data_IF_310758296811
#
_entry.id   IF_310758296811
#
_cell.length_a   1.000
_cell.length_b   1.000
_cell.length_c   1.000
_cell.angle_alpha   90.00
_cell.angle_beta   90.00
_cell.angle_gamma   90.00
#
_symmetry.space_group_name_H-M   'P 1'
#
loop_
_entity.id
_entity.type
_entity.pdbx_description
1 polymer ?
#
# COMPACT_ATOMS: atom_id res chain seq x y z
N UNK A 1 11.25 14.83 25.62
CA UNK A 1 9.87 14.20 24.67
C UNK A 1 9.27 13.25 24.87
N UNK A 2 8.13 13.30 24.95
CA UNK A 2 6.89 11.83 25.65
C UNK A 2 5.83 12.05 24.61
N UNK A 3 5.82 10.69 24.41
CA UNK A 3 4.85 9.96 23.76
C UNK A 3 3.43 10.73 23.64
N UNK A 4 3.08 10.90 24.77
CA UNK A 4 1.55 12.04 25.15
C UNK A 4 1.97 13.07 24.23
N UNK A 5 3.16 14.06 23.82
CA UNK A 5 3.25 14.79 23.17
C UNK A 5 3.42 14.96 21.89
N UNK A 6 3.68 13.72 21.33
CA UNK A 6 3.77 13.15 20.04
C UNK A 6 2.12 12.87 19.93
N UNK A 7 0.78 12.28 20.51
CA UNK A 7 -0.14 11.78 20.51
C UNK A 7 -1.02 13.56 20.52
N UNK A 8 -0.44 14.37 21.30
CA UNK A 8 -0.96 15.93 21.24
C UNK A 8 -0.75 16.43 20.31
N UNK A 9 0.41 16.27 19.18
CA UNK A 9 0.42 16.89 18.12
C UNK A 9 0.18 16.23 16.92
N UNK A 10 0.22 15.26 16.58
CA UNK A 10 -0.62 14.01 15.87
C UNK A 10 -2.00 14.49 15.57
N UNK A 11 -2.81 14.46 16.67
CA UNK A 11 -4.35 14.72 16.87
C UNK A 11 -4.34 16.49 16.48
N UNK A 12 -3.57 17.49 16.85
CA UNK A 12 -3.76 18.46 16.53
C UNK A 12 -3.52 18.93 14.80
N UNK A 13 -2.91 17.78 14.27
CA UNK A 13 -2.74 18.33 13.02
C UNK A 13 -3.89 17.50 12.02
N UNK A 14 -4.27 16.11 12.52
CA UNK A 14 -5.47 15.60 12.20
C UNK A 14 -6.78 16.42 12.02
N UNK A 15 -6.96 16.87 13.17
CA UNK A 15 -8.30 18.03 13.43
C UNK A 15 -8.34 19.42 12.43
N UNK A 16 -7.00 19.83 12.61
CA UNK A 16 -6.35 20.49 12.02
C UNK A 16 -6.61 22.19 12.73
N UNK A 17 -7.20 21.98 14.44
CA UNK A 17 -7.75 22.89 15.10
C UNK A 17 -7.29 22.48 16.59
N UNK A 18 -6.38 23.11 17.30
CA UNK A 18 -6.18 22.85 18.71
C UNK A 18 -7.26 23.15 20.03
N UNK A 19 -7.91 23.90 19.37
CA UNK A 19 -9.63 23.52 20.09
C UNK A 19 -10.44 22.44 20.11
N UNK A 20 -10.53 21.66 18.92
CA UNK A 20 -11.31 20.54 18.45
C UNK A 20 -10.55 19.80 19.06
N UNK A 21 -9.05 19.40 18.94
CA UNK A 21 -8.06 18.49 19.45
C UNK A 21 -8.44 18.39 21.36
N UNK A 22 -7.97 19.35 21.67
CA UNK A 22 -7.98 19.62 22.98
C UNK A 22 -9.96 19.13 23.32
N UNK A 23 -11.14 19.31 22.44
CA UNK A 23 -12.02 18.64 23.13
C UNK A 23 -12.31 17.23 22.96
N UNK A 24 -11.82 16.58 21.90
CA UNK A 24 -11.09 15.16 21.85
C UNK A 24 -10.50 14.95 22.76
N UNK A 25 -9.63 15.26 23.29
CA UNK A 25 -8.48 14.54 23.89
C UNK A 25 -9.06 14.93 25.18
N UNK A 26 -10.11 15.14 25.45
CA UNK A 26 -10.81 15.66 27.05
C UNK A 26 -9.57 16.76 27.67
N UNK A 27 -9.35 17.56 27.08
CA UNK A 27 -8.10 18.29 27.50
C UNK A 27 -8.79 20.03 27.70
N UNK A 28 -7.93 21.14 28.29
CA UNK A 28 -8.23 22.27 28.33
C UNK A 28 -7.28 22.75 26.99
N UNK A 29 -8.02 23.37 26.36
CA UNK A 29 -6.68 23.98 25.12
C UNK A 29 -5.51 24.44 25.22
N UNK A 30 -5.39 25.44 26.40
CA UNK A 30 -4.35 25.92 27.35
C UNK A 30 -3.26 24.86 27.51
N UNK A 31 -3.83 23.94 28.15
CA UNK A 31 -2.72 22.69 28.87
C UNK A 31 -2.10 22.02 27.50
N UNK A 32 -3.46 21.59 26.49
CA UNK A 32 -2.48 21.44 25.10
C UNK A 32 -1.42 22.17 24.43
N UNK A 33 -1.82 23.34 23.91
CA UNK A 33 -0.76 24.59 23.67
C UNK A 33 0.41 24.39 24.14
N UNK A 34 0.19 24.52 25.27
CA UNK A 34 1.26 24.33 26.46
C UNK A 34 2.23 23.56 26.06
N UNK A 35 1.60 22.07 25.98
CA UNK A 35 2.31 20.83 25.45
C UNK A 35 3.13 20.49 23.86
N UNK A 36 2.30 22.03 23.52
CA UNK A 36 2.55 21.52 21.68
C UNK A 36 4.04 22.70 21.89
N UNK A 37 4.15 23.82 22.55
CA UNK A 37 5.04 24.40 22.35
C UNK A 37 6.56 24.42 22.92
N UNK A 38 6.21 23.32 24.30
CA UNK A 38 6.88 22.45 25.22
C UNK A 38 7.74 22.07 24.11
N UNK A 39 6.96 20.99 23.28
CA UNK A 39 7.75 19.79 22.36
C UNK A 39 8.22 20.94 21.54
N UNK A 40 7.82 21.68 20.85
CA UNK A 40 8.79 22.70 19.55
C UNK A 40 9.86 23.43 20.14
N UNK A 41 9.87 23.36 21.50
CA UNK A 41 10.73 24.43 22.41
C UNK A 41 12.23 22.98 22.71
N UNK A 42 11.55 21.73 22.82
CA UNK A 42 12.61 20.57 23.18
C UNK A 42 13.61 20.42 21.96
N UNK A 43 12.43 20.91 20.62
CA UNK A 43 12.87 20.21 19.66
C UNK A 43 13.93 21.47 18.53
N UNK A 44 13.70 22.36 19.20
CA UNK A 44 14.25 23.87 18.88
C UNK A 44 13.89 24.33 17.21
N UNK A 45 12.63 23.80 17.15
CA UNK A 45 11.67 23.96 15.63
C UNK A 45 10.29 24.39 16.08
N UNK A 46 9.63 24.60 15.01
CA UNK A 46 8.71 25.15 14.82
C UNK A 46 7.72 24.06 13.81
N UNK A 47 7.01 23.17 14.68
CA UNK A 47 6.12 22.49 13.89
C UNK A 47 4.70 22.78 13.98
N UNK A 48 3.79 23.43 14.07
CA UNK A 48 2.80 24.16 13.28
C UNK A 48 2.91 25.35 13.11
N UNK A 49 1.93 25.78 12.34
CA UNK A 49 1.69 27.16 11.76
C UNK A 49 0.45 27.74 12.01
N UNK A 50 -0.07 28.82 12.58
CA UNK A 50 -1.41 29.47 12.77
C UNK A 50 -1.95 30.16 11.39
N UNK A 51 -2.99 29.85 10.87
CA UNK A 51 -4.06 30.23 10.04
C UNK A 51 -5.01 30.77 10.13
N UNK A 52 -5.24 31.42 9.38
CA UNK A 52 -6.68 32.09 9.21
C UNK A 52 -7.63 30.88 9.30
N UNK A 53 -7.40 29.69 8.74
CA UNK A 53 -8.43 28.60 8.62
C UNK A 53 -7.49 27.47 9.56
N UNK A 54 -7.25 27.81 10.45
CA UNK A 54 -6.80 26.85 11.90
C UNK A 54 -5.63 26.79 11.83
N UNK A 55 -4.73 25.18 11.95
CA UNK A 55 -3.48 24.64 12.23
C UNK A 55 -2.97 24.13 10.97
N UNK A 56 -1.82 24.41 10.33
CA UNK A 56 -1.13 23.85 9.44
C UNK A 56 0.29 23.36 9.98
N UNK A 57 0.82 22.27 9.45
CA UNK A 57 1.91 21.72 9.91
C UNK A 57 3.08 22.73 8.94
N UNK A 58 4.31 23.17 9.52
CA UNK A 58 5.29 23.68 8.51
C UNK A 58 6.14 22.35 8.06
N UNK A 59 6.94 22.79 7.06
CA UNK A 59 7.80 21.35 6.32
C UNK A 59 8.48 20.38 7.38
N UNK A 60 9.24 21.40 8.52
CA UNK A 60 9.98 20.34 9.46
C UNK A 60 8.53 19.39 10.37
N UNK A 61 7.29 19.94 10.30
CA UNK A 61 6.09 19.85 11.49
C UNK A 61 5.35 18.34 10.61
N UNK A 62 5.37 18.85 8.95
CA UNK A 62 5.13 16.77 8.23
C UNK A 62 6.00 15.90 8.01
N UNK A 63 7.24 16.43 8.50
CA UNK A 63 8.29 15.62 8.28
C UNK A 63 8.12 14.61 9.56
N UNK A 64 8.25 15.40 10.85
CA UNK A 64 7.74 15.10 11.89
C UNK A 64 6.33 14.37 12.51
N UNK A 65 5.36 14.84 11.49
CA UNK A 65 4.38 14.30 11.44
C UNK A 65 3.99 12.59 11.52
N UNK A 66 5.02 12.25 10.21
CA UNK A 66 5.31 11.15 9.75
C UNK A 66 6.17 9.98 10.85
N UNK A 67 6.87 10.72 11.23
CA UNK A 67 7.62 9.62 12.09
C UNK A 67 7.23 9.49 13.82
N UNK A 68 6.50 10.93 14.02
CA UNK A 68 5.31 10.95 15.39
C UNK A 68 4.47 9.57 15.27
N UNK A 69 3.61 9.51 13.90
CA UNK A 69 2.91 8.28 13.71
C UNK A 69 3.63 6.76 14.06
N UNK A 70 4.76 6.82 13.45
CA UNK A 70 5.51 5.77 13.07
C UNK A 70 5.85 5.01 14.83
N UNK A 71 6.30 5.70 15.36
CA UNK A 71 6.91 5.68 16.97
C UNK A 71 5.45 5.54 17.89
N UNK A 72 4.43 6.40 17.52
CA UNK A 72 3.17 5.74 18.42
C UNK A 72 2.88 4.04 18.19
N UNK A 73 2.59 3.93 16.66
CA UNK A 73 2.81 2.98 16.25
C UNK A 73 3.41 1.93 17.40
N UNK A 74 4.54 1.85 17.36
CA UNK A 74 5.51 1.15 17.24
C UNK A 74 5.43 0.71 18.99
N UNK A 75 5.32 2.36 19.93
CA UNK A 75 4.82 2.09 21.34
C UNK A 75 3.77 1.39 21.64
N UNK A 76 2.35 1.56 20.93
CA UNK A 76 1.56 0.48 20.98
C UNK A 76 1.38 -0.79 20.21
N UNK A 77 2.43 -1.02 19.48
CA UNK A 77 3.17 -2.30 19.50
C UNK A 77 3.72 -3.02 20.74
N UNK A 78 4.95 -1.86 21.33
CA UNK A 78 5.51 -2.90 22.57
C UNK A 78 4.49 -2.71 24.03
N UNK A 79 3.25 -2.41 24.08
CA UNK A 79 2.84 -2.38 24.90
C UNK A 79 1.45 -3.81 24.67
N UNK A 80 1.24 -3.82 23.36
CA UNK A 80 0.69 -5.06 22.81
C UNK A 80 1.50 -6.60 22.90
N UNK A 81 2.91 -6.22 22.12
CA UNK A 81 3.86 -7.28 22.56
C UNK A 81 3.94 -7.88 23.96
N UNK A 82 3.97 -6.87 24.83
CA UNK A 82 4.00 -7.21 26.60
C UNK A 82 2.89 -8.05 26.45
N UNK A 83 1.43 -7.83 26.11
CA UNK A 83 0.42 -8.69 26.42
C UNK A 83 0.08 -9.53 25.38
N UNK A 84 0.47 -9.79 24.64
CA UNK A 84 0.85 -10.93 23.38
C UNK A 84 1.29 -12.41 23.57
N UNK A 85 1.20 -13.06 24.73
CA UNK A 85 1.43 -13.89 25.29
C UNK A 85 -0.16 -14.61 25.40
N UNK A 86 -1.47 -13.92 24.74
CA UNK A 86 -2.99 -15.05 24.40
C UNK A 86 -3.46 -13.93 23.68
N UNK A 87 -2.50 -13.31 22.18
CA UNK A 87 -3.88 -13.12 21.19
C UNK A 87 -3.85 -14.12 20.20
N UNK A 88 -5.32 -14.11 20.28
CA UNK A 88 -6.50 -15.20 19.89
C UNK A 88 -7.53 -15.00 18.57
N UNK A 89 -8.13 -15.30 17.99
CA UNK A 89 -9.17 -15.01 17.35
C UNK A 89 -8.65 -15.58 15.86
N UNK A 90 -9.60 -14.59 15.13
CA UNK A 90 -9.75 -14.49 13.31
C UNK A 90 -9.49 -13.36 13.23
N UNK A 91 -8.54 -13.03 11.69
CA UNK A 91 -8.09 -11.83 10.89
C UNK A 91 -8.46 -12.39 9.53
N UNK A 92 -9.68 -11.89 9.06
CA UNK A 92 -9.37 -11.88 7.09
C UNK A 92 -8.97 -10.55 6.23
N UNK A 93 -8.27 -10.96 5.78
CA UNK A 93 -6.92 -10.32 4.75
C UNK A 93 -6.95 -10.69 3.33
N UNK A 94 -7.46 -9.82 2.45
CA UNK A 94 -7.70 -9.46 0.86
C UNK A 94 -6.64 -9.14 0.42
N UNK A 95 -6.16 -9.79 -0.73
CA UNK A 95 -4.61 -9.60 -1.67
C UNK A 95 -4.82 -9.55 -3.13
N UNK A 96 -4.58 -8.66 -3.82
CA UNK A 96 -4.57 -8.77 -5.30
C UNK A 96 -3.35 -9.90 -5.96
N UNK A 97 -3.81 -10.20 -6.90
CA UNK A 97 -2.96 -11.52 -7.13
C UNK A 97 -1.29 -11.31 -7.61
N UNK A 98 -1.22 -9.97 -7.99
CA UNK A 98 0.17 -9.51 -7.85
C UNK A 98 0.41 -9.34 -6.16
N UNK A 99 -0.06 -8.71 -5.77
CA UNK A 99 0.46 -8.51 -4.18
C UNK A 99 0.61 -9.64 -2.90
N UNK A 100 -0.48 -10.76 -3.75
CA UNK A 100 -0.31 -12.11 -3.00
C UNK A 100 0.82 -12.40 -3.43
N UNK A 101 1.39 -12.78 -4.48
CA UNK A 101 2.34 -13.61 -5.23
C UNK A 101 3.68 -13.40 -4.47
N UNK A 102 3.77 -11.40 -3.36
CA UNK A 102 5.11 -11.55 -2.83
C UNK A 102 4.93 -11.01 -1.21
N UNK A 103 3.89 -10.95 -0.97
CA UNK A 103 3.30 -10.46 0.33
C UNK A 103 2.76 -11.33 1.08
N UNK A 104 1.89 -13.15 0.15
CA UNK A 104 0.79 -13.78 0.92
C UNK A 104 1.87 -14.75 1.90
N UNK A 105 2.66 -15.25 1.15
CA UNK A 105 3.60 -15.95 2.20
C UNK A 105 4.80 -15.74 2.89
N UNK A 106 5.30 -14.41 3.14
CA UNK A 106 6.05 -13.81 3.84
C UNK A 106 4.79 -13.13 5.27
N UNK A 107 3.51 -12.82 4.55
CA UNK A 107 2.41 -12.86 5.66
C UNK A 107 2.16 -13.87 6.52
N UNK A 108 1.89 -15.27 5.98
CA UNK A 108 1.41 -16.32 7.08
C UNK A 108 2.70 -17.11 7.71
N UNK A 109 3.76 -16.67 7.19
CA UNK A 109 4.98 -16.95 8.15
C UNK A 109 5.13 -16.04 9.66
N UNK A 110 5.14 -14.80 8.97
CA UNK A 110 5.21 -13.94 10.27
C UNK A 110 3.96 -13.66 11.19
N UNK A 111 3.15 -14.38 10.51
CA UNK A 111 1.37 -14.42 11.13
C UNK A 111 1.84 -15.75 12.15
N UNK A 112 2.33 -16.83 11.64
CA UNK A 112 2.13 -17.82 12.65
C UNK A 112 3.67 -17.88 13.80
N UNK A 113 4.49 -17.11 13.01
CA UNK A 113 5.73 -17.05 14.03
C UNK A 113 5.23 -16.22 15.20
N UNK A 114 5.24 -14.86 15.34
CA UNK A 114 4.37 -14.01 15.89
C UNK A 114 2.93 -13.95 16.69
N UNK A 115 2.23 -14.64 16.15
CA UNK A 115 0.47 -15.17 16.70
C UNK A 115 0.14 -16.51 16.63
N UNK A 116 1.12 -17.21 16.84
CA UNK A 116 0.06 -18.79 16.45
C UNK A 116 -1.10 -18.86 16.88
N UNK A 117 -1.75 -18.49 17.31
CA UNK A 117 -3.21 -18.89 17.97
C UNK A 117 -4.12 -17.87 17.12
N UNK A 118 -3.59 -16.86 16.18
CA UNK A 118 -4.83 -16.18 15.62
C UNK A 118 -5.10 -16.96 14.14
N UNK A 119 -5.92 -17.10 13.83
CA UNK A 119 -6.25 -17.94 11.84
C UNK A 119 -6.15 -16.86 11.45
N UNK A 120 -5.21 -17.15 10.69
CA UNK A 120 -5.67 -16.12 9.15
C UNK A 120 -6.14 -16.57 8.04
N UNK A 121 -7.31 -15.95 7.65
CA UNK A 121 -8.32 -16.33 6.44
C UNK A 121 -7.32 -15.19 5.27
N UNK A 122 -7.20 -15.83 4.54
CA UNK A 122 -6.27 -15.25 3.51
C UNK A 122 -7.37 -14.81 1.65
N UNK A 123 -7.57 -13.99 1.51
CA UNK A 123 -8.56 -13.84 0.05
C UNK A 123 -7.96 -13.11 -1.36
N UNK A 124 -7.59 -14.49 -2.26
CA UNK A 124 -6.71 -13.94 -3.34
C UNK A 124 -7.88 -13.12 -4.54
N UNK A 125 -8.24 -11.66 -4.66
CA UNK A 125 -9.00 -11.61 -5.79
C UNK A 125 -8.57 -10.00 -6.50
N UNK A 126 -9.69 -9.57 -7.19
CA UNK A 126 -9.56 -8.64 -7.91
C UNK A 126 -9.71 -7.77 -7.17
N UNK A 127 -9.17 -6.28 -7.18
CA UNK A 127 -9.28 -4.68 -6.09
C UNK A 127 -10.92 -4.28 -6.28
N UNK A 128 -11.75 -4.80 -6.81
CA UNK A 128 -12.97 -4.27 -7.26
C UNK A 128 -13.88 -5.25 -6.31
N UNK A 129 -13.49 -6.32 -6.39
CA UNK A 129 -14.44 -7.52 -5.69
C UNK A 129 -13.43 -7.52 -3.83
N UNK A 130 -12.92 -7.48 -3.81
CA UNK A 130 -11.89 -7.27 -2.52
C UNK A 130 -12.31 -5.49 -1.81
N UNK A 131 -13.17 -4.89 -2.44
CA UNK A 131 -13.27 -3.40 -2.11
C UNK A 131 -14.98 -3.92 -1.97
N UNK A 132 -15.76 -4.34 -2.36
CA UNK A 132 -16.55 -5.18 -1.70
C UNK A 132 -17.04 -6.06 -0.83
N UNK A 133 -15.38 -6.65 -0.64
CA UNK A 133 -15.62 -7.68 0.70
C UNK A 133 -15.37 -6.78 1.59
N UNK A 134 -14.43 -5.67 1.84
CA UNK A 134 -14.05 -4.95 2.52
C UNK A 134 -15.14 -4.05 3.31
N UNK A 135 -16.15 -3.30 2.22
CA UNK A 135 -17.23 -2.61 2.88
C UNK A 135 -18.68 -3.84 3.35
N UNK A 136 -18.42 -4.75 2.77
CA UNK A 136 -19.13 -5.90 3.24
C UNK A 136 -19.02 -6.47 4.97
N UNK A 137 -18.13 -6.13 5.20
CA UNK A 137 -17.33 -6.76 6.27
C UNK A 137 -16.80 -8.18 6.28
N UNK A 138 -16.36 -8.66 5.32
CA UNK A 138 -16.11 -10.11 4.93
C UNK A 138 -14.60 -10.13 5.23
N UNK A 139 -13.99 -8.95 5.12
CA UNK A 139 -12.59 -8.15 5.22
C UNK A 139 -11.97 -7.73 6.01
N UNK A 140 -11.26 -8.00 7.30
CA UNK A 140 -10.62 -6.98 8.15
C UNK A 140 -9.93 -5.74 7.53
N UNK A 141 -8.54 -6.24 6.91
CA UNK A 141 -7.70 -5.49 6.01
C UNK A 141 -7.84 -6.24 4.67
N UNK A 142 -7.40 -5.34 3.31
CA UNK A 142 -6.98 -5.42 2.23
C UNK A 142 -5.69 -4.16 1.86
N UNK A 143 -4.69 -4.98 0.73
CA UNK A 143 -4.31 -3.96 0.26
C UNK A 143 -4.70 -3.88 -1.35
N UNK A 144 -5.20 -2.30 -1.54
CA UNK A 144 -5.76 -1.93 -2.69
C UNK A 144 -4.71 -0.78 -3.10
N UNK A 145 -5.60 -0.42 -4.59
CA UNK A 145 -4.30 0.62 -5.42
C UNK A 145 -5.24 1.67 -5.21
N UNK A 146 -4.41 2.82 -5.34
CA UNK A 146 -4.72 4.65 -5.91
C UNK A 146 -5.89 4.34 -5.32
N UNK A 147 -6.05 4.50 -3.83
CA UNK A 147 -7.20 4.61 -3.26
C UNK A 147 -7.65 6.39 -2.83
N UNK A 148 -7.93 7.01 -4.00
CA UNK A 148 -8.67 7.95 -2.98
C UNK A 148 -9.83 7.01 -2.34
N UNK A 149 -9.42 8.50 -0.93
CA UNK A 149 -9.65 7.57 0.61
C UNK A 149 -11.39 7.98 0.53
N UNK A 150 -12.03 6.41 0.59
CA UNK A 150 -13.20 6.67 0.39
C UNK A 150 -13.29 7.44 2.32
N UNK A 151 -14.22 8.55 2.78
CA UNK A 151 -14.45 8.88 3.73
C UNK A 151 -14.61 7.77 4.97
N UNK A 152 -14.73 6.77 5.01
CA UNK A 152 -14.94 5.64 5.85
C UNK A 152 -13.62 4.36 5.91
N UNK A 153 -12.85 4.56 5.24
CA UNK A 153 -11.50 3.82 5.53
C UNK A 153 -10.20 4.69 6.21
N UNK A 154 -9.61 3.64 7.04
CA UNK A 154 -8.70 3.61 7.07
C UNK A 154 -7.51 3.72 6.01
N UNK A 155 -6.79 4.12 5.84
CA UNK A 155 -5.62 3.94 4.70
C UNK A 155 -4.41 4.27 5.15
N UNK A 156 -3.67 3.07 4.92
CA UNK A 156 -1.89 3.70 4.97
C UNK A 156 -1.72 2.94 3.90
N UNK A 157 -0.49 3.97 3.03
CA UNK A 157 0.13 4.20 1.72
C UNK A 157 1.56 3.11 2.32
N UNK A 158 1.99 2.20 1.54
CA UNK A 158 3.00 0.99 2.00
C UNK A 158 3.88 1.33 1.15
N UNK A 159 3.69 0.85 -0.39
CA UNK A 159 4.55 0.83 -1.25
C UNK A 159 4.18 1.89 -2.68
N UNK A 160 5.00 2.50 -3.29
CA UNK A 160 4.75 3.18 -4.98
C UNK A 160 5.23 2.08 -5.74
N UNK A 161 4.67 0.89 -7.08
CA UNK A 161 5.47 0.34 -7.76
C UNK A 161 5.30 0.52 -8.86
N UNK A 162 6.22 0.17 -9.38
CA UNK A 162 6.47 0.18 -11.19
C UNK A 162 5.60 0.05 -12.09
N UNK A 163 5.10 0.16 -12.80
CA UNK A 163 4.63 -1.04 -14.15
C UNK A 163 5.62 -1.14 -15.10
N UNK A 164 5.70 -2.72 -15.54
CA UNK A 164 6.35 -3.31 -16.60
C UNK A 164 5.77 -3.87 -17.79
N UNK A 165 6.57 -4.01 -19.12
CA UNK A 165 5.67 -4.19 -19.82
C UNK A 165 6.06 -5.72 -20.12
N UNK A 166 5.79 -6.89 -20.01
CA UNK A 166 6.16 -8.07 -19.69
C UNK A 166 5.69 -8.95 -21.06
N UNK A 167 6.76 -10.01 -22.12
CA UNK A 167 6.44 -10.33 -23.12
C UNK A 167 7.32 -11.56 -22.69
N UNK A 168 7.22 -12.86 -23.77
CA UNK A 168 7.50 -13.74 -24.20
C UNK A 168 9.04 -13.68 -24.44
N UNK A 169 9.78 -14.61 -23.80
CA UNK A 169 11.39 -14.31 -24.20
C UNK A 169 11.26 -15.35 -26.03
N UNK A 170 11.74 -14.88 -26.66
CA UNK A 170 12.53 -15.68 -27.96
C UNK A 170 13.71 -15.65 -28.12
N UNK A 171 14.55 -16.31 -28.81
CA UNK A 171 15.90 -16.37 -29.19
C UNK A 171 16.21 -15.51 -29.80
N UNK A 172 17.26 -14.48 -29.51
CA UNK A 172 17.68 -13.47 -30.21
C UNK A 172 16.93 -11.72 -29.31
N UNK A 173 16.06 -12.27 -28.75
CA UNK A 173 15.28 -11.34 -28.33
C UNK A 173 16.11 -10.14 -27.24
N UNK A 174 16.81 -9.03 -27.44
CA UNK A 174 17.47 -8.06 -27.15
C UNK A 174 16.18 -7.27 -26.01
N UNK A 175 16.56 -7.72 -24.29
CA UNK A 175 15.80 -7.02 -24.06
C UNK A 175 15.73 -5.67 -23.29
N UNK A 176 14.72 -4.91 -23.78
CA UNK A 176 15.01 -2.94 -23.72
C UNK A 176 14.60 -3.11 -21.98
N UNK A 177 15.73 -2.44 -21.12
CA UNK A 177 15.56 -2.26 -20.06
C UNK A 177 14.43 -1.00 -19.80
N UNK A 178 13.69 -0.05 -20.68
CA UNK A 178 12.94 0.51 -20.53
C UNK A 178 12.17 0.59 -21.66
N UNK A 179 10.96 1.25 -21.60
CA UNK A 179 9.30 1.60 -23.19
C UNK A 179 8.71 3.06 -22.47
N UNK A 180 8.65 3.50 -23.14
CA UNK A 180 7.47 4.52 -23.18
C UNK A 180 5.65 3.97 -23.54
N UNK A 181 4.53 4.18 -22.46
CA UNK A 181 3.35 3.91 -23.07
C UNK A 181 3.37 4.34 -24.83
N UNK A 182 3.63 5.24 -25.06
CA UNK A 182 3.46 5.43 -26.33
C UNK A 182 4.33 4.36 -27.55
N UNK A 183 5.24 3.68 -26.78
CA UNK A 183 6.04 2.65 -28.06
C UNK A 183 4.89 0.90 -28.06
N UNK A 184 3.60 1.09 -27.35
CA UNK A 184 3.08 0.00 -26.69
C UNK A 184 1.96 0.15 -28.23
N UNK A 185 1.97 1.09 -29.02
CA UNK A 185 1.02 1.12 -29.85
C UNK A 185 -0.14 -0.16 -30.44
N UNK A 186 1.42 -0.65 -30.97
CA UNK A 186 1.16 -1.25 -31.88
C UNK A 186 1.60 -2.95 -31.75
N UNK A 187 1.83 -3.46 -30.08
CA UNK A 187 2.12 -4.26 -29.17
C UNK A 187 0.76 -5.41 -29.23
N UNK A 188 0.33 -6.14 -29.19
CA UNK A 188 -0.74 -7.08 -28.80
C UNK A 188 -0.67 -6.96 -27.54
N UNK A 189 -1.58 -6.35 -26.67
CA UNK A 189 -2.14 -6.48 -25.26
C UNK A 189 -3.30 -7.77 -24.35
N UNK A 190 -2.40 -8.13 -23.87
CA UNK A 190 -3.69 -8.98 -22.65
C UNK A 190 -3.69 -8.38 -21.51
N UNK A 191 -5.00 -7.69 -20.96
CA UNK A 191 -5.03 -7.00 -20.08
C UNK A 191 -5.89 -7.21 -19.13
N UNK A 192 -6.27 -6.76 -18.01
CA UNK A 192 -7.42 -7.43 -16.92
C UNK A 192 -8.46 -6.63 -17.44
N UNK A 193 -10.28 -6.64 -17.22
CA UNK A 193 -11.37 -6.14 -17.23
C UNK A 193 -10.89 -5.08 -16.57
N UNK A 194 -12.04 -3.96 -16.67
CA UNK A 194 -12.15 -2.62 -16.76
C UNK A 194 -12.40 -2.66 -14.96
N UNK A 195 -13.11 -3.23 -14.66
CA UNK A 195 -13.19 -2.96 -12.93
C UNK A 195 -12.01 -3.75 -11.97
N UNK A 196 -11.02 -4.04 -12.60
CA UNK A 196 -9.47 -4.25 -11.74
C UNK A 196 -8.78 -2.39 -12.37
N UNK A 197 -8.43 -2.30 -11.16
CA UNK A 197 -7.51 -1.08 -10.66
C UNK A 197 -5.86 -0.94 -11.23
N UNK A 198 -5.61 -1.86 -11.21
CA UNK A 198 -4.39 -1.47 -13.03
C UNK A 198 -4.92 -1.37 -14.08
N UNK A 199 -6.65 -1.60 -14.65
CA UNK A 199 -7.01 -1.86 -15.94
C UNK A 199 -7.07 -0.20 -16.11
N UNK A 200 -7.57 0.47 -14.77
CA UNK A 200 -8.08 2.06 -14.85
C UNK A 200 -6.66 2.62 -15.23
N UNK A 201 -5.66 2.23 -14.25
CA UNK A 201 -4.15 3.11 -14.39
C UNK A 201 -3.63 3.07 -15.92
N UNK A 202 -3.97 1.64 -16.23
CA UNK A 202 -3.46 2.06 -18.07
C UNK A 202 -4.37 2.67 -18.67
N UNK A 203 -5.78 2.57 -18.53
CA UNK A 203 -6.60 3.02 -19.70
C UNK A 203 -6.31 4.46 -19.24
N UNK A 204 -6.01 5.31 -18.36
CA UNK A 204 -5.88 6.86 -17.96
C UNK A 204 -4.29 7.09 -18.51
N UNK A 205 -3.12 6.28 -19.10
CA UNK A 205 -2.16 6.35 -19.09
C UNK A 205 -1.78 6.28 -20.99
N UNK A 206 -3.15 5.34 -21.59
CA UNK A 206 -3.60 4.76 -23.01
C UNK A 206 -4.10 6.51 -23.25
N UNK A 207 -5.09 6.85 -22.73
CA UNK A 207 -5.74 8.38 -23.11
C UNK A 207 -3.99 9.74 -23.05
N UNK A 208 -3.40 9.34 -22.03
CA UNK A 208 -2.45 10.71 -22.18
C UNK A 208 -1.62 10.38 -22.94
N UNK A 209 -0.60 8.72 -23.66
CA UNK A 209 -0.63 8.32 -24.84
C UNK A 209 -1.05 9.20 -25.97
N UNK A 210 -2.35 8.98 -26.10
CA UNK A 210 -3.49 9.39 -27.56
C UNK A 210 -3.16 8.24 -28.36
N UNK A 211 -3.75 7.08 -27.64
CA UNK A 211 -3.75 5.89 -28.75
C UNK A 211 -4.59 4.91 -28.00
N UNK A 212 -5.35 4.03 -28.46
CA UNK A 212 -6.19 2.71 -28.07
C UNK A 212 -5.39 1.71 -28.65
N UNK A 213 -4.93 0.61 -27.06
CA UNK A 213 -4.47 -0.32 -27.11
C UNK A 213 -4.83 -1.10 -28.16
N UNK A 214 -3.82 -2.45 -28.51
CA UNK A 214 -4.37 -3.16 -29.25
C UNK A 214 -4.51 -4.36 -28.77
N UNK A 215 -6.04 -4.59 -28.13
CA UNK A 215 -6.41 -5.57 -27.21
C UNK A 215 -6.42 -7.01 -27.61
N UNK A 216 -5.95 -8.24 -27.41
CA UNK A 216 -5.61 -9.30 -27.69
C UNK A 216 -6.88 -9.82 -26.72
N UNK A 217 -6.80 -10.06 -25.66
CA UNK A 217 -7.72 -10.56 -24.92
C UNK A 217 -8.18 -9.64 -23.66
N UNK A 218 -8.87 -9.83 -22.86
CA UNK A 218 -8.84 -9.37 -21.26
C UNK A 218 -9.18 -10.72 -20.37
N UNK A 219 -8.48 -10.75 -19.27
CA UNK A 219 -8.01 -12.16 -18.43
C UNK A 219 -7.69 -11.12 -17.22
N UNK A 220 -8.96 -11.89 -16.37
CA UNK A 220 -9.13 -11.64 -14.57
C UNK A 220 -7.63 -12.29 -14.00
N UNK A 221 -7.47 -13.43 -14.35
CA UNK A 221 -6.45 -14.05 -13.70
C UNK A 221 -4.70 -14.14 -13.94
N UNK A 222 -4.09 -13.84 -13.10
CA UNK A 222 -2.75 -13.06 -13.10
C UNK A 222 -2.20 -14.58 -13.73
N UNK A 223 -2.43 -15.83 -13.23
CA UNK A 223 -1.64 -17.12 -13.61
C UNK A 223 -2.09 -17.18 -15.19
N UNK A 224 -3.66 -17.15 -15.75
CA UNK A 224 -3.65 -17.38 -16.91
C UNK A 224 -3.38 -16.40 -18.14
N UNK A 225 -2.99 -15.09 -17.31
CA UNK A 225 -2.38 -13.96 -18.32
C UNK A 225 -1.04 -14.46 -18.82
N UNK A 226 -0.41 -14.78 -17.35
CA UNK A 226 1.40 -14.80 -17.91
C UNK A 226 1.07 -16.34 -18.25
N UNK A 227 0.60 -17.02 -18.73
CA UNK A 227 0.52 -18.58 -19.31
C UNK A 227 -0.01 -18.00 -20.96
N UNK A 228 -1.00 -17.28 -20.90
CA UNK A 228 -0.56 -16.90 -22.15
C UNK A 228 0.16 -15.72 -22.84
N UNK A 229 0.83 -14.98 -21.98
CA UNK A 229 2.22 -14.31 -22.52
C UNK A 229 3.19 -15.18 -23.03
N UNK A 230 3.65 -15.95 -22.07
CA UNK A 230 4.53 -17.06 -22.32
C UNK A 230 4.36 -18.24 -23.48
N UNK A 231 2.90 -18.17 -23.67
CA UNK A 231 2.56 -18.55 -25.08
C UNK A 231 2.46 -18.21 -26.51
N UNK A 232 3.24 -16.91 -26.19
CA UNK A 232 3.49 -15.81 -27.55
C UNK A 232 2.07 -15.20 -27.90
N UNK A 233 1.15 -15.38 -27.37
CA UNK A 233 -0.37 -14.88 -27.85
C UNK A 233 -0.57 -13.17 -27.14
N UNK A 234 0.50 -12.74 -26.99
CA UNK A 234 0.53 -11.17 -26.24
C UNK A 234 1.41 -10.71 -25.43
N UNK A 235 1.36 -9.68 -25.28
CA UNK A 235 1.96 -9.21 -23.86
C UNK A 235 0.87 -8.32 -22.95
N UNK A 236 1.62 -7.96 -21.61
CA UNK A 236 0.92 -7.58 -20.87
C UNK A 236 1.66 -6.83 -19.91
N UNK A 237 0.86 -5.45 -19.46
CA UNK A 237 1.65 -5.25 -18.65
C UNK A 237 1.33 -4.71 -17.04
N UNK A 238 2.09 -5.34 -16.29
CA UNK A 238 1.83 -5.37 -14.86
C UNK A 238 3.26 -5.04 -13.93
N UNK A 239 3.17 -5.11 -12.79
CA UNK A 239 3.85 -4.58 -11.85
C UNK A 239 4.98 -5.80 -12.04
N UNK A 240 6.34 -5.63 -11.30
CA UNK A 240 7.19 -6.86 -11.15
C UNK A 240 7.02 -7.70 -10.10
N UNK A 241 5.83 -7.84 -9.76
CA UNK A 241 5.13 -8.88 -8.42
C UNK A 241 4.81 -9.73 -9.52
N UNK A 242 4.46 -9.67 -10.52
CA UNK A 242 3.70 -10.75 -11.81
C UNK A 242 4.56 -12.17 -11.68
N UNK A 243 5.80 -11.10 -11.71
CA UNK A 243 7.24 -12.29 -11.86
C UNK A 243 7.61 -12.70 -10.72
N UNK A 244 7.46 -12.38 -9.47
CA UNK A 244 7.90 -12.88 -8.46
C UNK A 244 7.65 -14.37 -8.06
N UNK A 245 6.59 -15.23 -8.31
CA UNK A 245 6.45 -16.19 -8.07
C UNK A 245 6.67 -17.40 -9.04
N UNK A 246 7.43 -17.25 -9.86
CA UNK A 246 7.58 -18.03 -11.40
C UNK A 246 8.74 -18.09 -11.49
N UNK A 247 9.16 -19.59 -10.97
CA UNK A 247 10.29 -20.25 -11.62
C UNK A 247 10.85 -20.09 -12.66
N UNK A 248 12.41 -19.27 -12.47
CA UNK A 248 13.01 -19.01 -13.88
C UNK A 248 12.17 -17.98 -14.70
N UNK A 249 11.88 -17.00 -14.35
CA UNK A 249 11.02 -15.97 -14.57
C UNK A 249 12.19 -15.31 -15.88
N UNK A 250 13.61 -15.02 -15.52
CA UNK A 250 14.06 -14.29 -16.43
C UNK A 250 14.35 -15.45 -17.97
N UNK A 251 13.82 -16.84 -17.66
CA UNK A 251 14.03 -17.27 -19.11
C UNK A 251 12.50 -17.52 -19.78
N UNK A 252 12.03 -17.51 -19.23
CA UNK A 252 10.50 -17.77 -19.65
C UNK A 252 10.01 -16.11 -20.21
N UNK A 253 10.14 -14.89 -19.90
CA UNK A 253 10.07 -13.50 -20.19
C UNK A 253 11.10 -12.62 -20.22
N UNK A 254 10.63 -11.91 -20.63
CA UNK A 254 11.35 -10.44 -21.05
C UNK A 254 10.52 -9.29 -20.10
N UNK A 255 11.14 -8.28 -19.64
CA UNK A 255 10.42 -7.52 -18.93
C UNK A 255 11.33 -5.55 -19.27
N UNK A 256 10.33 -4.82 -19.80
CA UNK A 256 10.80 -3.22 -19.80
C UNK A 256 10.25 -2.35 -19.03
N UNK A 257 10.95 -1.53 -17.83
CA UNK A 257 10.04 -1.05 -17.16
C UNK A 257 9.36 0.23 -18.29
N UNK A 258 8.45 0.92 -17.47
CA UNK A 258 7.62 2.08 -18.05
C UNK A 258 8.30 2.74 -17.60
N UNK A 259 8.68 3.87 -19.12
CA UNK A 259 9.52 5.16 -18.12
C UNK A 259 8.38 6.66 -17.84
N UNK A 260 7.21 6.52 -18.34
CA UNK A 260 6.53 7.06 -17.74
C UNK A 260 6.17 6.99 -16.87
N UNK A 261 6.82 8.54 -16.09
CA UNK A 261 6.71 8.36 -14.45
C UNK A 261 5.26 8.79 -13.39
N UNK A 262 4.17 9.08 -14.70
CA UNK A 262 2.49 9.00 -14.17
C UNK A 262 1.90 7.47 -14.34
N UNK A 263 2.87 6.44 -14.95
CA UNK A 263 2.26 5.12 -14.84
C UNK A 263 2.82 4.44 -13.52
N UNK A 264 2.54 5.12 -12.47
CA UNK A 264 2.89 4.15 -11.20
C UNK A 264 2.16 3.52 -10.22
N UNK A 265 1.78 2.73 -9.40
CA UNK A 265 0.48 2.69 -8.54
C UNK A 265 0.73 2.56 -6.92
N UNK A 266 0.16 3.10 -6.15
CA UNK A 266 0.32 3.04 -4.94
C UNK A 266 -0.19 1.76 -4.27
N UNK A 267 0.49 0.80 -3.64
CA UNK A 267 -0.34 0.10 -2.78
C UNK A 267 -0.43 0.89 -1.48
N UNK A 268 -1.47 0.25 -0.77
CA UNK A 268 -1.80 0.67 0.57
C UNK A 268 -3.07 -0.02 1.29
N UNK A 269 -2.82 -0.41 2.59
CA UNK A 269 -3.61 -1.25 3.46
C UNK A 269 -4.91 -0.39 3.58
N UNK A 270 -5.61 -1.42 3.41
CA UNK A 270 -7.14 -0.36 3.81
C UNK A 270 -8.05 -1.24 4.83
N UNK A 271 -8.40 -0.64 5.76
CA UNK A 271 -9.43 -1.43 6.42
C UNK A 271 -10.95 -0.25 6.38
N UNK A 272 -11.72 -0.35 7.00
CA UNK A 272 -12.69 -0.15 7.81
C UNK A 272 -12.30 1.36 8.79
N UNK A 273 -12.64 1.28 10.02
CA UNK A 273 -12.08 2.70 10.59
C UNK A 273 -10.99 1.74 11.39
N UNK A 274 -10.10 2.41 11.97
CA UNK A 274 -9.20 1.23 13.45
C UNK A 274 -10.37 0.98 14.49
N UNK A 275 -10.93 1.91 14.37
CA UNK A 275 -11.45 1.71 16.19
C UNK A 275 -12.27 0.83 15.84
N UNK A 276 -12.82 -0.01 14.56
CA UNK A 276 -13.62 -1.33 14.29
C UNK A 276 -12.89 -2.60 14.57
N UNK A 277 -11.54 -2.40 14.28
CA UNK A 277 -10.42 -3.65 13.84
C UNK A 277 -10.36 -4.53 15.40
N UNK A 278 -10.44 -5.70 15.03
CA UNK A 278 -10.24 -6.55 16.06
C UNK A 278 -8.65 -6.50 16.24
N UNK A 279 -8.22 -6.75 17.48
CA UNK A 279 -6.99 -6.63 17.84
C UNK A 279 -5.80 -7.43 16.94
N UNK A 280 -6.64 -9.22 16.61
CA UNK A 280 -6.08 -9.45 15.59
C UNK A 280 -5.76 -8.95 14.18
N UNK A 281 -6.58 -8.25 13.89
CA UNK A 281 -6.40 -7.37 12.66
C UNK A 281 -5.66 -6.59 12.75
N UNK A 282 -5.44 -5.63 13.79
CA UNK A 282 -4.93 -4.88 13.77
C UNK A 282 -2.92 -4.91 13.72
N UNK A 283 -3.28 -6.37 14.66
CA UNK A 283 -1.62 -7.09 14.92
C UNK A 283 -1.06 -7.24 13.34
N UNK A 284 -2.07 -8.26 12.80
CA UNK A 284 -1.98 -8.36 10.82
C UNK A 284 -1.72 -6.98 10.20
N UNK A 285 -2.03 -6.21 10.12
CA UNK A 285 -2.00 -4.92 9.92
C UNK A 285 -0.78 -4.67 10.03
N UNK A 286 -0.08 -4.55 11.09
CA UNK A 286 1.63 -4.42 11.31
C UNK A 286 2.33 -4.87 10.80
N UNK A 287 2.01 -6.30 10.92
CA UNK A 287 2.88 -7.61 10.41
C UNK A 287 3.16 -7.50 8.75
N UNK A 288 1.99 -7.50 8.10
CA UNK A 288 1.85 -6.65 6.47
C UNK A 288 2.82 -5.55 6.02
N UNK A 289 2.93 -4.52 6.97
CA UNK A 289 3.26 -3.51 6.82
C UNK A 289 4.97 -3.92 7.21
N UNK A 290 5.50 -4.87 8.09
CA UNK A 290 6.87 -4.90 8.36
C UNK A 290 7.26 -5.51 7.04
N UNK A 291 6.57 -7.33 6.79
CA UNK A 291 7.22 -7.82 5.66
C UNK A 291 7.07 -7.16 4.32
N UNK A 292 5.98 -6.24 4.27
CA UNK A 292 6.42 -5.01 2.53
C UNK A 292 7.43 -4.16 2.86
N UNK A 293 8.12 -3.79 4.35
CA UNK A 293 9.10 -3.09 4.27
C UNK A 293 10.26 -3.69 4.26
N UNK A 294 10.81 -5.34 4.82
CA UNK A 294 11.38 -6.42 4.76
C UNK A 294 12.00 -6.68 3.37
N UNK A 295 10.73 -7.22 2.76
CA UNK A 295 10.72 -7.40 1.18
C UNK A 295 11.28 -6.13 -0.06
N UNK A 296 11.30 -4.98 0.46
CA UNK A 296 11.72 -3.75 -0.49
C UNK A 296 13.13 -3.51 0.10
N UNK A 297 13.36 -3.81 1.57
CA UNK A 297 14.69 -3.60 2.29
C UNK A 297 15.67 -4.79 1.52
N UNK A 298 15.19 -5.58 1.47
CA UNK A 298 16.36 -6.94 1.11
C UNK A 298 16.19 -7.06 -0.44
N UNK A 299 15.16 -6.44 -1.18
CA UNK A 299 15.25 -5.78 -2.54
C UNK A 299 14.95 -7.34 -3.15
N UNK A 300 13.70 -7.80 -2.39
CA UNK A 300 13.31 -8.98 -2.92
C UNK A 300 11.99 -8.52 -3.64
N UNK A 301 11.06 -7.57 -3.25
CA UNK A 301 10.44 -6.91 -4.29
C UNK A 301 10.52 -5.85 -4.95
N UNK A 302 11.23 -5.99 -6.50
CA UNK A 302 11.77 -4.90 -7.07
C UNK A 302 10.71 -4.25 -7.85
N UNK A 303 11.41 -2.74 -8.32
CA UNK A 303 10.61 -1.95 -8.61
C UNK A 303 9.38 -1.21 -8.05
N UNK A 304 9.51 -0.99 -6.96
CA UNK A 304 8.80 -1.01 -5.79
C UNK A 304 9.91 0.41 -4.98
N UNK A 305 9.45 1.34 -4.24
CA UNK A 305 9.67 2.48 -2.93
C UNK A 305 8.97 1.97 -1.63
N UNK A 306 9.06 2.28 -1.02
CA UNK A 306 8.69 2.63 0.60
C UNK A 306 7.94 4.39 0.44
N UNK A 307 6.80 4.63 0.58
CA UNK A 307 6.43 5.80 0.84
C UNK A 307 6.04 5.96 2.21
#
# INVERSE_FOLDING_TARGET
MELRQLRYFVRVLELGSISRAALDLELVQSALSQQISRLESELSTRLLQRTSKGVVATEAGMAFFREAQLTLRHADQAVRAAQLSRLTGAVSVGLASTTAAVLGLPLMRAMRERYPDVRLHMVEGMSGHLTSMLNSRQLDLTILFDTQAARRWSVLPLVEEKLFLIQARSDGMTAANRTRMADLKDIPLILPTGTHGLRSALDAAFVRAKFKPQLVAEIDSLAMTMAAVEAGLGSTVQPWAALAGIPDAAKRFTWAEIADTQVRRVNAICSLSDDELSPAALAAGVVLADCARELVTAKQWLGVKLI
#
